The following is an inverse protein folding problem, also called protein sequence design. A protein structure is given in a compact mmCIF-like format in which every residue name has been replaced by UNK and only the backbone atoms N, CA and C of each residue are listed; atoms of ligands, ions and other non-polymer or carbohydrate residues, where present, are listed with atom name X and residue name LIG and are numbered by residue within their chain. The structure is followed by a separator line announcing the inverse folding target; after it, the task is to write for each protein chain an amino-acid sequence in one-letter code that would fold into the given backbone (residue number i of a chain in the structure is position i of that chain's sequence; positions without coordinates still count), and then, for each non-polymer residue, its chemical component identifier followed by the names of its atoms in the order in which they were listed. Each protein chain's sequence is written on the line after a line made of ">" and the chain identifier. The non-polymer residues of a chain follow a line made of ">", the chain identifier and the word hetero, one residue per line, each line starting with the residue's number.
data_IF_858492721146
#
_entry.id   IF_858492721146
#
_cell.length_a   1.000
_cell.length_b   1.000
_cell.length_c   1.000
_cell.angle_alpha   90.00
_cell.angle_beta   90.00
_cell.angle_gamma   90.00
#
_symmetry.space_group_name_H-M   'P 1'
#
loop_
_entity.id
_entity.type
_entity.pdbx_description
1 polymer ?
#
# COMPACT_ATOMS: atom_id res chain seq x y z
N UNK A 1 -24.85 23.34 -21.89
CA UNK A 1 -24.42 24.49 -20.69
C UNK A 1 -22.94 24.07 -20.63
N UNK A 2 -22.08 24.51 -21.19
CA UNK A 2 -20.37 24.54 -20.97
C UNK A 2 -20.62 25.28 -19.55
N UNK A 3 -19.63 24.05 -18.77
CA UNK A 3 -19.26 23.87 -17.59
C UNK A 3 -17.97 24.63 -17.65
N UNK A 4 -17.45 26.04 -18.07
CA UNK A 4 -16.23 26.14 -17.68
C UNK A 4 -15.87 26.26 -16.39
N UNK A 5 -15.84 25.20 -15.85
CA UNK A 5 -15.31 24.82 -14.39
C UNK A 5 -13.78 26.08 -14.28
N UNK A 6 -14.10 27.11 -13.76
CA UNK A 6 -13.11 27.97 -13.33
C UNK A 6 -11.95 27.02 -12.87
N UNK A 7 -10.95 27.47 -14.12
CA UNK A 7 -9.60 26.68 -13.94
C UNK A 7 -9.05 27.72 -12.86
N UNK A 8 -9.26 28.60 -12.09
CA UNK A 8 -8.99 29.37 -11.27
C UNK A 8 -9.69 29.21 -9.34
N UNK A 9 -10.97 28.35 -9.36
CA UNK A 9 -10.85 27.62 -7.72
C UNK A 9 -9.04 27.24 -6.99
N UNK A 10 -8.84 28.60 -5.93
CA UNK A 10 -7.86 28.04 -5.30
C UNK A 10 -7.90 26.59 -4.37
N UNK A 11 -8.85 26.66 -4.01
CA UNK A 11 -9.71 24.91 -3.31
C UNK A 11 -9.73 24.19 -4.32
N UNK A 12 -9.72 24.12 -5.44
CA UNK A 12 -9.92 22.64 -6.51
C UNK A 12 -8.16 22.45 -7.01
N UNK A 13 -7.36 23.50 -6.67
CA UNK A 13 -6.08 22.99 -7.14
C UNK A 13 -5.56 23.01 -5.83
N UNK A 14 -5.49 23.25 -4.83
CA UNK A 14 -5.21 22.92 -3.55
C UNK A 14 -5.55 21.47 -3.18
N UNK A 15 -6.84 20.80 -3.78
CA UNK A 15 -7.63 19.63 -3.39
C UNK A 15 -6.66 18.46 -4.36
N UNK A 16 -6.33 19.09 -5.43
CA UNK A 16 -5.31 18.50 -6.75
C UNK A 16 -3.99 18.00 -6.15
N UNK A 17 -3.54 19.31 -5.64
CA UNK A 17 -2.05 18.91 -5.01
C UNK A 17 -1.78 18.15 -3.70
N UNK A 18 -2.77 17.89 -2.96
CA UNK A 18 -3.25 16.79 -2.28
C UNK A 18 -3.14 15.66 -2.29
N UNK A 19 -4.15 15.95 -3.21
CA UNK A 19 -4.45 13.88 -3.69
C UNK A 19 -3.27 13.95 -4.87
N UNK A 20 -2.47 14.51 -4.93
CA UNK A 20 -1.18 13.63 -6.06
C UNK A 20 -0.09 13.73 -4.93
N UNK A 21 0.02 14.34 -3.65
CA UNK A 21 1.03 13.71 -2.49
C UNK A 21 0.61 12.65 -2.10
N UNK A 22 -0.64 12.57 -2.42
CA UNK A 22 -1.02 11.06 -1.23
C UNK A 22 -0.91 9.94 -2.07
N UNK A 23 -0.98 10.72 -3.36
CA UNK A 23 -0.54 9.47 -4.75
C UNK A 23 0.97 9.24 -4.86
N UNK A 24 1.83 9.61 -4.02
CA UNK A 24 3.01 9.41 -4.21
C UNK A 24 3.41 9.02 -3.40
N UNK A 25 3.37 8.99 -1.92
CA UNK A 25 3.36 8.39 -0.63
C UNK A 25 2.89 6.92 -0.80
N UNK A 26 1.73 6.90 -1.49
CA UNK A 26 1.50 5.76 -1.78
C UNK A 26 1.97 4.53 -2.76
N UNK A 27 2.66 4.98 -3.56
CA UNK A 27 3.35 4.64 -4.58
C UNK A 27 4.88 4.10 -3.74
N UNK A 28 5.20 4.98 -3.03
CA UNK A 28 6.45 4.98 -2.25
C UNK A 28 6.42 3.52 -1.26
N UNK A 29 5.23 3.65 -0.52
CA UNK A 29 4.78 2.54 0.31
C UNK A 29 4.45 1.42 0.07
N UNK A 30 3.83 1.37 -1.42
CA UNK A 30 4.24 0.55 -2.17
C UNK A 30 5.14 -0.44 -2.90
N UNK A 31 5.86 0.60 -3.05
CA UNK A 31 7.51 -0.10 -3.52
C UNK A 31 8.14 -0.54 -2.20
N UNK A 32 8.01 0.46 -0.97
CA UNK A 32 8.81 -0.12 0.24
C UNK A 32 8.16 -1.43 0.23
N UNK A 33 7.13 -1.81 0.80
CA UNK A 33 6.48 -3.05 0.82
C UNK A 33 6.86 -4.27 -0.33
N UNK A 34 6.71 -3.76 -1.40
CA UNK A 34 7.31 -5.22 -2.28
C UNK A 34 8.70 -5.56 -2.14
N UNK A 35 9.49 -4.15 -2.00
CA UNK A 35 10.82 -4.21 -1.27
C UNK A 35 11.18 -5.61 0.11
N UNK A 36 10.23 -4.95 0.88
CA UNK A 36 10.25 -5.98 2.21
C UNK A 36 9.82 -7.27 1.79
N UNK A 37 8.90 -7.69 0.82
CA UNK A 37 8.53 -8.55 0.57
C UNK A 37 9.42 -9.80 0.17
N UNK A 38 9.91 -9.15 -1.31
CA UNK A 38 11.08 -9.65 -1.81
C UNK A 38 12.44 -9.92 -0.47
N UNK A 39 12.81 -9.38 0.18
CA UNK A 39 13.71 -9.34 1.36
C UNK A 39 13.33 -10.48 2.21
N UNK A 40 12.68 -10.17 2.24
CA UNK A 40 11.70 -12.09 3.12
C UNK A 40 12.03 -13.36 2.17
N UNK A 41 11.92 -13.09 0.91
CA UNK A 41 11.72 -14.32 0.05
C UNK A 41 13.41 -14.79 0.05
N UNK A 42 14.39 -13.96 0.66
CA UNK A 42 15.59 -13.90 0.09
C UNK A 42 16.28 -14.59 1.58
N UNK A 43 15.06 -14.93 2.34
CA UNK A 43 15.95 -15.66 3.62
C UNK A 43 16.38 -14.73 4.78
N UNK A 44 16.17 -13.53 4.58
CA UNK A 44 16.78 -12.17 5.23
C UNK A 44 16.25 -12.51 6.75
N UNK A 45 15.09 -12.61 6.80
CA UNK A 45 14.51 -12.81 8.02
C UNK A 45 14.21 -14.46 8.55
N UNK A 46 15.10 -15.24 8.03
CA UNK A 46 15.13 -16.98 8.21
C UNK A 46 15.11 -17.30 10.33
N UNK A 47 16.17 -16.10 10.40
CA UNK A 47 16.51 -16.37 11.87
C UNK A 47 15.45 -15.16 12.78
N UNK A 48 14.67 -14.71 12.14
CA UNK A 48 13.56 -13.55 13.38
C UNK A 48 12.87 -15.06 14.05
N UNK A 49 12.85 -15.23 14.85
CA UNK A 49 11.77 -15.81 15.73
C UNK A 49 10.55 -15.05 16.30
N UNK A 50 9.59 -15.37 15.31
CA UNK A 50 8.20 -14.54 15.45
C UNK A 50 7.44 -15.39 16.27
N UNK A 51 7.11 -15.40 17.19
CA UNK A 51 5.98 -16.28 18.16
C UNK A 51 4.99 -15.58 17.31
N UNK A 52 4.13 -16.78 16.51
CA UNK A 52 2.96 -16.76 16.13
C UNK A 52 1.94 -16.74 18.07
N UNK A 53 0.52 -16.29 17.54
CA UNK A 53 -0.18 -16.31 18.71
C UNK A 53 -0.55 -17.63 18.44
N UNK A 54 -0.87 -18.82 19.26
CA UNK A 54 -1.41 -19.89 19.14
C UNK A 54 -2.81 -19.81 18.27
N UNK A 55 -3.82 -18.96 18.66
CA UNK A 55 -4.95 -18.70 18.04
C UNK A 55 -5.36 -17.98 16.83
N UNK A 56 -3.82 -18.03 16.19
CA UNK A 56 -3.52 -18.11 14.61
C UNK A 56 -2.85 -19.31 13.91
N UNK A 57 -2.11 -19.96 14.65
CA UNK A 57 -1.39 -21.00 14.49
C UNK A 57 -2.15 -22.23 13.73
N UNK A 58 -3.70 -22.73 14.15
CA UNK A 58 -4.72 -23.68 13.13
C UNK A 58 -4.99 -22.80 11.96
N UNK A 59 -4.89 -21.78 11.45
CA UNK A 59 -5.22 -20.96 10.18
C UNK A 59 -4.04 -20.92 9.32
N UNK A 60 -2.74 -20.85 9.77
CA UNK A 60 -2.11 -21.17 8.86
C UNK A 60 -1.03 -22.29 9.48
N UNK A 61 -0.98 -23.28 9.89
CA UNK A 61 -0.07 -24.26 10.70
C UNK A 61 1.27 -24.96 10.20
N UNK A 62 1.63 -24.65 8.72
CA UNK A 62 2.91 -25.11 8.20
C UNK A 62 3.65 -23.50 7.64
N UNK A 63 3.49 -22.28 7.87
CA UNK A 63 3.60 -20.84 7.43
C UNK A 63 4.63 -20.92 8.21
N UNK A 64 6.18 -20.89 8.10
CA UNK A 64 7.21 -20.43 8.10
C UNK A 64 7.64 -18.77 8.79
N UNK A 65 8.16 -18.10 9.59
CA UNK A 65 8.14 -16.77 10.02
C UNK A 65 8.52 -16.02 8.65
N UNK A 66 9.51 -16.19 7.89
CA UNK A 66 9.88 -15.44 6.50
C UNK A 66 8.29 -15.70 5.57
N UNK A 67 8.26 -16.74 5.27
CA UNK A 67 6.61 -16.49 4.76
C UNK A 67 5.71 -15.48 5.03
N UNK A 68 5.65 -15.82 6.36
CA UNK A 68 4.47 -14.59 7.32
C UNK A 68 4.92 -13.26 6.92
N UNK A 69 6.02 -12.93 7.31
CA UNK A 69 6.95 -11.48 6.64
C UNK A 69 6.38 -11.47 5.45
N UNK A 70 6.34 -12.53 4.08
CA UNK A 70 5.99 -12.36 2.77
C UNK A 70 4.93 -11.49 2.85
N UNK A 71 3.87 -12.48 3.37
CA UNK A 71 2.60 -12.74 2.65
C UNK A 71 1.61 -11.64 3.51
N UNK A 72 2.55 -10.65 4.90
CA UNK A 72 2.18 -9.01 4.90
C UNK A 72 2.82 -8.19 4.58
N UNK A 73 4.00 -8.29 3.91
CA UNK A 73 4.04 -7.14 3.00
C UNK A 73 3.55 -7.17 2.00
N UNK A 74 3.24 -8.11 1.41
CA UNK A 74 2.43 -8.41 -0.38
C UNK A 74 1.23 -8.29 0.45
N UNK A 75 0.42 -8.41 1.43
CA UNK A 75 -0.64 -7.64 1.81
C UNK A 75 -1.06 -5.94 2.01
N UNK A 76 0.17 -5.68 2.07
CA UNK A 76 0.08 -4.24 2.31
C UNK A 76 0.34 -3.69 1.03
N UNK A 77 1.32 -4.16 0.03
CA UNK A 77 1.99 -3.65 -1.01
C UNK A 77 0.35 -3.35 -1.89
N UNK A 78 -0.24 -4.46 -1.71
CA UNK A 78 -1.74 -4.56 -2.36
C UNK A 78 -2.78 -3.89 -1.96
N UNK A 79 -2.71 -3.62 -0.24
CA UNK A 79 -3.79 -2.75 0.13
C UNK A 79 -3.38 -1.09 -0.52
N UNK A 80 -1.62 -1.13 -0.38
CA UNK A 80 -1.26 0.83 -1.12
C UNK A 80 -1.57 0.73 -2.66
N UNK A 81 -1.26 0.22 -2.94
CA UNK A 81 -1.95 -0.28 -4.57
C UNK A 81 -3.75 0.18 -5.43
N UNK A 82 -3.95 -0.69 -4.27
CA UNK A 82 -6.00 -0.29 -4.29
C UNK A 82 -5.70 1.08 -3.91
N UNK A 83 -5.44 1.49 -3.17
CA UNK A 83 -5.93 2.82 -2.13
C UNK A 83 -5.57 4.11 -3.23
N UNK A 84 -3.80 3.95 -4.21
CA UNK A 84 -3.72 4.54 -5.09
C UNK A 84 -4.63 4.76 -6.59
N UNK A 85 -5.11 3.13 -6.75
CA UNK A 85 -6.13 3.52 -7.94
C UNK A 85 -7.25 4.39 -7.33
N UNK A 86 -7.76 4.22 -6.12
CA UNK A 86 -8.70 4.74 -5.46
C UNK A 86 -8.54 6.33 -5.43
N UNK A 87 -7.09 7.00 -5.52
CA UNK A 87 -6.72 8.37 -5.72
C UNK A 87 -6.97 8.63 -6.94
N UNK A 88 -5.88 8.16 -7.67
CA UNK A 88 -6.20 7.74 -9.23
C UNK A 88 -7.20 8.37 -10.19
N UNK A 89 -8.40 7.46 -9.48
CA UNK A 89 -9.88 7.63 -10.00
C UNK A 89 -10.61 8.79 -9.38
N UNK A 90 -10.19 9.46 -8.00
CA UNK A 90 -10.29 10.41 -7.58
C UNK A 90 -9.97 11.58 -8.45
N UNK A 91 -8.61 12.01 -8.60
CA UNK A 91 -8.25 12.82 -9.40
C UNK A 91 -8.47 13.55 -10.63
N UNK A 92 -9.13 11.79 -11.37
CA UNK A 92 -9.98 12.06 -12.53
C UNK A 92 -11.47 12.58 -12.48
N UNK A 93 -12.10 12.95 -11.26
CA UNK A 93 -13.36 13.27 -11.34
C UNK A 93 -13.38 15.07 -10.31
N UNK A 94 -12.04 15.24 -10.12
CA UNK A 94 -11.91 16.97 -9.46
C UNK A 94 -11.11 17.45 -10.72
#
# INVERSE_FOLDING_TARGET
>A
MNSSISFNDPGAMLGKTILRIGQVLLAILAVASASMAYLAFSEMFSGWDIDLDSDLVWLFPNVDSGEWISYFFIGLTLKFLIWLAVLVWLDRKI
#
